data_IF_986235448690
#
_entry.id   IF_986235448690
#
_cell.length_a   1.000
_cell.length_b   1.000
_cell.length_c   1.000
_cell.angle_alpha   90.00
_cell.angle_beta   90.00
_cell.angle_gamma   90.00
#
_symmetry.space_group_name_H-M   'P 1'
#
loop_
_entity.id
_entity.type
_entity.pdbx_description
1 polymer ?
#
# COMPACT_ATOMS: atom_id res chain seq x y z
N UNK A 1 15.03 -22.04 -5.54
CA UNK A 1 15.03 -20.37 -5.07
C UNK A 1 14.81 -20.03 -3.57
N UNK A 2 15.01 -20.05 -2.89
CA UNK A 2 14.66 -19.31 -1.21
C UNK A 2 14.51 -17.59 -1.65
N UNK A 3 13.47 -17.03 -1.41
CA UNK A 3 13.28 -16.00 -1.58
C UNK A 3 14.62 -15.17 -0.31
N UNK A 4 15.06 -13.91 -1.43
CA UNK A 4 16.02 -13.25 -0.64
C UNK A 4 15.39 -12.47 -0.02
N UNK A 5 15.90 -12.67 2.00
CA UNK A 5 15.39 -11.69 2.94
C UNK A 5 16.05 -10.49 2.82
N UNK A 6 14.29 -9.51 2.89
CA UNK A 6 14.62 -7.92 2.74
C UNK A 6 13.72 -7.61 3.83
N UNK A 7 14.44 -6.74 4.68
CA UNK A 7 14.02 -6.21 5.62
C UNK A 7 12.69 -5.78 5.73
N UNK A 8 11.95 -5.41 6.55
CA UNK A 8 10.45 -4.68 6.31
C UNK A 8 10.58 -3.45 5.69
N UNK A 9 12.00 -2.56 6.82
CA UNK A 9 12.04 -0.85 6.53
C UNK A 9 12.46 -1.15 4.79
N UNK A 10 13.55 -1.95 4.53
CA UNK A 10 14.44 -1.57 2.75
C UNK A 10 13.09 -1.69 2.03
N UNK A 11 12.20 -2.67 2.22
CA UNK A 11 10.88 -2.97 1.25
C UNK A 11 9.98 -1.63 1.48
N UNK A 12 9.81 -0.60 2.52
CA UNK A 12 9.12 0.76 2.54
C UNK A 12 9.92 1.47 1.75
N UNK A 13 11.20 0.87 1.26
CA UNK A 13 12.45 2.29 0.82
C UNK A 13 13.29 3.12 1.74
N UNK A 14 13.04 2.43 3.03
CA UNK A 14 13.84 3.48 4.40
C UNK A 14 14.75 2.78 5.24
N UNK A 15 15.92 3.50 4.97
CA UNK A 15 16.54 2.59 6.26
C UNK A 15 16.66 2.47 7.62
N UNK A 16 17.95 1.77 8.26
CA UNK A 16 17.53 1.72 9.96
C UNK A 16 17.89 2.72 10.47
N UNK A 17 17.44 3.41 11.27
CA UNK A 17 17.98 4.73 11.75
C UNK A 17 19.14 4.40 13.15
N UNK A 18 19.73 5.47 12.68
CA UNK A 18 21.00 5.28 13.80
C UNK A 18 20.82 5.81 14.79
N UNK A 19 21.50 4.45 15.71
CA UNK A 19 20.99 4.81 17.41
C UNK A 19 21.34 6.28 18.18
N UNK A 20 22.26 6.83 17.29
CA UNK A 20 22.91 7.83 17.12
C UNK A 20 21.46 9.30 17.46
N UNK A 21 20.78 9.23 16.52
CA UNK A 21 19.66 10.03 16.75
C UNK A 21 19.18 10.54 18.44
N UNK A 22 18.80 11.83 18.75
CA UNK A 22 18.52 12.21 20.10
C UNK A 22 17.43 12.03 20.85
N UNK A 23 16.24 12.15 19.41
CA UNK A 23 14.90 12.34 19.73
C UNK A 23 14.14 11.20 18.99
N UNK A 24 12.92 10.94 19.25
CA UNK A 24 11.80 10.07 19.19
C UNK A 24 11.43 10.39 17.91
N UNK A 25 11.54 9.61 16.97
CA UNK A 25 11.09 10.15 15.01
C UNK A 25 9.57 9.89 15.06
N UNK A 26 9.22 9.23 16.09
CA UNK A 26 7.35 9.15 15.83
C UNK A 26 7.03 10.07 15.81
N UNK A 27 5.76 10.49 14.83
CA UNK A 27 4.88 11.73 14.52
C UNK A 27 4.36 12.08 15.84
N UNK A 28 4.43 13.32 16.33
CA UNK A 28 3.86 14.28 17.11
C UNK A 28 4.46 13.94 18.45
N UNK A 29 5.60 12.94 18.40
CA UNK A 29 5.99 12.50 20.09
C UNK A 29 7.91 13.77 20.26
N UNK A 30 8.70 13.53 18.97
CA UNK A 30 9.66 14.53 18.88
C UNK A 30 10.81 14.34 20.46
N UNK A 31 10.43 13.58 21.63
CA UNK A 31 11.23 13.86 23.30
C UNK A 31 12.56 12.99 23.10
N UNK A 32 13.34 13.83 23.48
CA UNK A 32 14.39 13.60 23.71
C UNK A 32 14.94 12.58 24.58
N UNK A 33 15.73 10.93 23.69
CA UNK A 33 15.95 9.95 24.64
C UNK A 33 17.38 9.80 26.25
N UNK A 34 16.90 9.63 26.69
CA UNK A 34 17.82 9.32 28.25
C UNK A 34 17.73 7.81 28.20
N UNK A 35 18.56 8.17 29.94
CA UNK A 35 18.47 6.93 30.33
C UNK A 35 17.46 6.38 30.74
N UNK A 36 16.38 6.74 30.88
CA UNK A 36 14.88 6.40 31.45
C UNK A 36 14.02 6.33 30.24
N UNK A 37 14.23 7.22 29.01
CA UNK A 37 13.72 6.94 27.78
C UNK A 37 14.71 6.53 26.91
N UNK A 38 14.17 5.14 26.99
CA UNK A 38 15.33 3.99 26.13
C UNK A 38 14.84 3.94 24.72
N UNK A 39 15.84 4.05 23.23
CA UNK A 39 15.55 3.95 22.04
C UNK A 39 15.02 2.21 22.08
N UNK A 40 14.13 2.25 20.70
CA UNK A 40 13.99 1.23 20.50
C UNK A 40 13.41 1.27 18.95
N UNK A 41 13.93 0.68 18.11
CA UNK A 41 13.95 0.70 16.37
C UNK A 41 12.31 -0.31 16.02
N UNK A 42 11.22 0.97 15.20
CA UNK A 42 10.03 -0.04 14.71
C UNK A 42 10.93 -0.94 13.70
N UNK A 43 10.35 -2.50 13.90
CA UNK A 43 10.95 -3.46 12.83
C UNK A 43 10.48 -3.50 11.57
N UNK A 44 9.31 -2.62 11.42
CA UNK A 44 8.48 -2.52 9.91
C UNK A 44 9.00 -1.35 8.96
N UNK A 45 9.56 -0.36 10.44
CA UNK A 45 10.23 1.20 9.17
C UNK A 45 11.28 1.54 9.38
N UNK A 46 12.16 0.97 10.98
CA UNK A 46 13.45 1.39 10.99
C UNK A 46 13.55 2.46 11.79
N UNK A 47 12.82 2.98 12.33
CA UNK A 47 12.58 4.72 12.92
C UNK A 47 12.92 4.35 14.37
N UNK A 48 13.90 5.28 15.09
CA UNK A 48 14.08 5.00 16.27
C UNK A 48 13.12 5.49 17.15
N UNK A 49 12.26 4.87 17.74
CA UNK A 49 10.56 4.85 19.07
C UNK A 49 11.23 5.11 20.61
N UNK A 50 10.91 6.05 20.79
CA UNK A 50 10.48 5.68 22.84
C UNK A 50 9.26 4.37 23.34
N UNK A 51 9.47 3.70 23.73
CA UNK A 51 8.42 2.66 24.56
C UNK A 51 7.13 2.73 24.08
N UNK A 52 6.59 4.03 24.59
CA UNK A 52 5.47 4.97 24.71
C UNK A 52 5.00 5.03 22.85
N UNK A 53 5.68 4.75 21.84
CA UNK A 53 5.47 4.84 20.77
C UNK A 53 5.81 3.67 20.02
N UNK A 54 6.03 2.87 20.94
CA UNK A 54 6.13 1.54 20.27
C UNK A 54 6.14 0.15 21.13
N UNK A 55 4.61 0.48 21.92
CA UNK A 55 3.84 -0.07 22.74
C UNK A 55 3.72 -1.16 21.92
N UNK A 56 3.65 -2.07 21.11
CA UNK A 56 3.04 -2.88 19.89
C UNK A 56 3.76 -3.74 19.08
N UNK A 57 3.32 -4.87 19.14
CA UNK A 57 3.82 -5.64 18.48
C UNK A 57 3.05 -5.56 17.00
N UNK A 58 3.43 -6.02 15.98
CA UNK A 58 2.59 -6.75 14.89
C UNK A 58 3.25 -8.22 14.08
N UNK A 59 2.86 -8.95 13.50
CA UNK A 59 3.10 -10.40 12.73
C UNK A 59 3.70 -9.93 11.42
N UNK A 60 4.74 -9.98 11.71
CA UNK A 60 5.54 -9.97 10.60
C UNK A 60 6.06 -10.95 9.58
N UNK A 61 5.95 -11.71 8.39
CA UNK A 61 6.48 -12.37 7.56
C UNK A 61 8.27 -12.23 8.05
N UNK A 62 8.77 -13.85 8.06
CA UNK A 62 10.14 -14.18 8.00
C UNK A 62 11.35 -13.44 6.60
N UNK A 63 10.45 -13.25 5.85
CA UNK A 63 10.98 -12.49 4.45
C UNK A 63 11.33 -11.33 4.58
N UNK A 64 10.53 -10.44 5.97
CA UNK A 64 11.37 -8.93 6.60
C UNK A 64 12.12 -8.94 7.53
N UNK A 65 13.16 -10.31 7.98
CA UNK A 65 13.66 -10.34 9.16
C UNK A 65 15.31 -10.85 8.82
N UNK A 66 16.10 -10.50 9.13
CA UNK A 66 17.27 -10.77 8.76
C UNK A 66 17.49 -12.08 10.14
N UNK A 67 16.81 -12.09 10.98
CA UNK A 67 17.20 -13.07 11.84
C UNK A 67 17.07 -14.79 11.28
N UNK A 68 18.55 -15.44 11.62
CA UNK A 68 18.65 -16.73 11.01
C UNK A 68 17.49 -17.78 11.49
N UNK A 69 16.92 -18.01 13.08
CA UNK A 69 16.83 -18.81 13.68
C UNK A 69 15.51 -18.78 14.06
N UNK A 70 14.43 -18.53 12.94
CA UNK A 70 12.82 -18.72 13.11
C UNK A 70 12.26 -18.95 12.08
N UNK A 71 11.23 -20.17 12.14
CA UNK A 71 9.68 -20.23 11.06
C UNK A 71 8.98 -19.95 11.09
N UNK A 72 8.20 -19.59 10.62
CA UNK A 72 6.50 -19.09 10.31
C UNK A 72 6.72 -17.57 10.86
N UNK A 73 5.69 -16.26 11.26
CA UNK A 73 5.11 -15.21 11.36
C UNK A 73 5.73 -15.15 12.65
N UNK A 74 6.51 -13.87 13.14
CA UNK A 74 7.00 -13.06 14.02
C UNK A 74 6.36 -12.11 14.68
N UNK A 75 5.46 -11.78 15.55
CA UNK A 75 5.37 -10.74 16.82
C UNK A 75 6.71 -10.01 16.97
N UNK A 76 6.80 -8.84 16.21
CA UNK A 76 7.88 -7.61 16.00
C UNK A 76 7.22 -6.24 16.77
N UNK A 77 8.10 -5.75 17.49
CA UNK A 77 7.74 -4.26 18.07
C UNK A 77 7.62 -3.51 16.63
N UNK A 78 6.76 -2.48 17.02
CA UNK A 78 6.13 -1.60 15.94
C UNK A 78 5.74 -0.37 16.28
N UNK A 79 6.78 0.70 15.56
CA UNK A 79 5.58 2.36 15.81
C UNK A 79 4.39 2.37 15.41
N UNK A 80 3.40 3.46 16.84
CA UNK A 80 2.25 3.94 16.60
C UNK A 80 2.25 3.48 15.10
N UNK A 81 2.65 4.33 14.03
CA UNK A 81 1.99 4.54 12.76
C UNK A 81 2.11 2.99 11.54
N UNK A 82 3.03 2.77 12.46
CA UNK A 82 3.40 0.93 11.63
C UNK A 82 2.36 0.00 12.16
N UNK A 83 1.56 0.34 12.85
CA UNK A 83 0.45 -0.75 13.96
C UNK A 83 -0.79 -0.73 12.87
N UNK A 84 -0.90 0.29 12.21
CA UNK A 84 -2.52 0.31 10.97
C UNK A 84 -1.86 0.27 9.83
N UNK A 85 -3.03 -0.14 9.18
CA UNK A 85 -3.13 -0.39 7.44
C UNK A 85 -2.68 1.29 7.06
N UNK A 86 -1.98 0.96 6.00
CA UNK A 86 -1.73 2.41 5.15
C UNK A 86 -1.35 2.33 3.44
N UNK A 87 -1.59 2.71 2.66
CA UNK A 87 -1.60 2.59 1.03
C UNK A 87 -0.65 3.90 0.86
N UNK A 88 0.29 2.88 -0.12
CA UNK A 88 1.06 4.17 -0.47
C UNK A 88 1.29 4.33 -2.12
N UNK A 89 0.59 3.55 -3.37
CA UNK A 89 0.34 3.90 -4.34
C UNK A 89 -0.67 2.77 -4.81
N UNK A 90 -1.72 3.53 -6.29
CA UNK A 90 -2.31 2.43 -7.29
C UNK A 90 -1.65 2.79 -8.32
N UNK A 91 -2.44 1.87 -9.07
CA UNK A 91 -1.82 1.88 -10.78
C UNK A 91 -2.91 2.43 -11.39
N UNK A 92 -2.35 3.30 -12.07
CA UNK A 92 -3.54 3.57 -13.32
C UNK A 92 -4.10 2.71 -14.47
N UNK A 93 -5.24 2.60 -14.61
CA UNK A 93 -5.72 1.41 -15.89
C UNK A 93 -6.14 2.68 -16.86
N UNK A 94 -6.36 1.61 -17.99
CA UNK A 94 -7.23 3.01 -19.39
C UNK A 94 -8.52 2.24 -19.32
N UNK A 95 -9.45 3.38 -19.90
CA UNK A 95 -10.55 3.13 -20.03
C UNK A 95 -12.06 2.11 -19.66
N UNK A 96 -10.94 0.80 -20.40
CA UNK A 96 -11.24 -0.44 -20.65
C UNK A 96 -11.58 -1.51 -18.99
N UNK A 97 -11.04 -0.71 -18.07
CA UNK A 97 -10.51 -1.06 -16.95
C UNK A 97 -9.25 -2.14 -16.94
N UNK A 98 -9.70 -3.14 -16.08
CA UNK A 98 -8.18 -3.88 -15.79
C UNK A 98 -7.85 -4.19 -14.16
N UNK A 99 -7.00 -5.26 -14.51
CA UNK A 99 -6.34 -5.34 -12.64
C UNK A 99 -5.65 -4.86 -12.47
N UNK A 100 -5.06 -3.93 -11.56
CA UNK A 100 -4.42 -2.73 -11.05
C UNK A 100 -3.80 -3.49 -9.61
N UNK A 101 -2.69 -3.16 -9.17
CA UNK A 101 -1.84 -3.47 -8.04
C UNK A 101 -2.28 -2.24 -7.24
N UNK A 102 -2.28 -2.43 -5.94
CA UNK A 102 -2.34 -1.70 -4.71
C UNK A 102 -1.12 -2.29 -3.64
N UNK A 103 -0.42 -0.81 -3.74
CA UNK A 103 0.83 -1.02 -2.56
C UNK A 103 0.28 -0.39 -1.31
N UNK A 104 0.80 -1.07 0.08
CA UNK A 104 0.69 -0.13 0.88
C UNK A 104 1.56 -1.52 2.26
N UNK A 105 1.16 -0.85 3.57
CA UNK A 105 2.14 -1.78 4.39
C UNK A 105 0.76 -2.20 5.40
N UNK A 106 1.22 -3.56 6.25
CA UNK A 106 0.10 -4.03 6.76
C UNK A 106 -1.18 -4.44 6.30
N UNK A 107 -1.20 -4.84 4.97
CA UNK A 107 -2.26 -5.04 4.12
C UNK A 107 -2.76 -6.29 4.74
N UNK A 108 -2.55 -6.81 5.64
CA UNK A 108 -2.64 -8.29 6.19
C UNK A 108 -2.20 -9.53 5.13
N UNK A 109 -2.56 -10.68 5.74
CA UNK A 109 -2.25 -11.72 4.47
C UNK A 109 -3.35 -12.79 3.90
N UNK A 110 -4.33 -12.38 4.44
CA UNK A 110 -5.41 -13.03 3.99
C UNK A 110 -6.67 -11.89 3.54
N UNK A 111 -6.63 -12.45 1.81
CA UNK A 111 -7.31 -11.83 0.99
C UNK A 111 -8.60 -11.09 1.37
N UNK A 112 -9.29 -12.49 1.96
CA UNK A 112 -10.51 -12.32 2.66
C UNK A 112 -11.16 -11.15 3.48
N UNK A 113 -9.85 -10.97 4.30
CA UNK A 113 -9.60 -9.45 5.45
C UNK A 113 -9.81 -8.44 4.55
N UNK A 114 -9.84 -8.56 3.24
CA UNK A 114 -9.53 -7.22 2.74
C UNK A 114 -11.10 -6.69 1.88
N UNK A 115 -11.91 -5.50 2.29
CA UNK A 115 -12.56 -5.06 1.90
C UNK A 115 -12.36 -3.96 0.71
N UNK A 116 -12.56 -4.08 -0.54
CA UNK A 116 -11.96 -2.99 -1.68
C UNK A 116 -13.54 -2.65 -2.38
N UNK A 117 -13.66 -0.94 -1.94
CA UNK A 117 -14.57 -0.61 -2.78
C UNK A 117 -14.34 0.48 -3.57
N UNK A 118 -15.06 0.72 -4.98
CA UNK A 118 -14.33 1.31 -6.12
C UNK A 118 -16.07 1.83 -7.00
N UNK A 119 -15.82 3.52 -6.13
CA UNK A 119 -17.18 4.31 -6.66
C UNK A 119 -18.31 4.04 -6.30
N UNK A 120 -18.21 3.30 -4.98
CA UNK A 120 -19.40 2.12 -4.54
C UNK A 120 -19.88 0.91 -5.25
N UNK A 121 -19.01 0.13 -6.07
CA UNK A 121 -18.98 -1.26 -6.22
C UNK A 121 -18.20 -2.00 -5.29
N UNK A 122 -18.60 -2.56 -4.84
CA UNK A 122 -17.78 -3.77 -4.19
C UNK A 122 -16.95 -4.99 -4.96
N UNK A 123 -15.51 -4.61 -4.89
CA UNK A 123 -14.99 -5.30 -5.97
C UNK A 123 -13.85 -6.26 -5.01
N UNK A 124 -14.72 -6.77 -3.38
CA UNK A 124 -13.75 -8.09 -2.63
C UNK A 124 -13.10 -9.22 -3.23
N UNK A 125 -14.48 -9.60 -4.30
CA UNK A 125 -14.02 -11.06 -4.72
C UNK A 125 -12.86 -10.75 -6.03
N UNK A 126 -12.70 -9.66 -6.30
CA UNK A 126 -11.33 -9.69 -7.23
C UNK A 126 -10.17 -9.60 -6.86
N UNK A 127 -9.70 -9.28 -5.04
CA UNK A 127 -8.45 -9.59 -4.35
C UNK A 127 -7.55 -10.18 -4.76
N UNK A 128 -6.71 -10.13 -5.11
CA UNK A 128 -6.05 -11.33 -5.46
C UNK A 128 -4.45 -10.62 -4.48
N UNK A 129 -3.76 -11.59 -3.09
CA UNK A 129 -2.36 -11.17 -2.65
C UNK A 129 -1.28 -10.94 -3.98
N UNK A 130 -0.48 -10.14 -4.33
CA UNK A 130 0.21 -10.17 -5.06
C UNK A 130 1.47 -10.60 -4.26
N UNK A 131 2.28 -9.43 -3.16
CA UNK A 131 2.75 -9.90 -1.80
C UNK A 131 1.88 -9.84 -0.93
N UNK A 132 1.86 -10.68 0.37
CA UNK A 132 1.01 -10.60 1.60
C UNK A 132 1.72 -9.65 2.17
N UNK A 133 0.76 -8.71 2.81
CA UNK A 133 0.96 -7.77 3.40
C UNK A 133 1.55 -6.55 3.26
N UNK A 134 2.13 -6.57 1.95
CA UNK A 134 1.92 -5.05 1.18
C UNK A 134 1.88 -4.86 -0.17
N UNK A 135 1.31 -5.84 -1.22
CA UNK A 135 0.95 -5.65 -2.00
C UNK A 135 -0.24 -6.04 -2.66
N UNK A 136 -1.55 -6.13 -2.89
CA UNK A 136 -2.79 -6.99 -4.00
C UNK A 136 -2.82 -5.87 -5.02
N UNK A 137 -3.53 -7.00 -5.94
CA UNK A 137 -4.40 -6.86 -7.31
C UNK A 137 -5.99 -7.14 -6.48
N UNK A 138 -6.99 -5.98 -7.64
CA UNK A 138 -7.93 -5.91 -7.79
C UNK A 138 -8.22 -5.40 -9.16
N UNK A 139 -9.56 -6.02 -9.36
CA UNK A 139 -9.94 -5.79 -11.39
C UNK A 139 -10.98 -4.66 -10.96
N UNK A 140 -10.70 -4.09 -11.76
CA UNK A 140 -11.42 -2.19 -12.20
C UNK A 140 -12.59 -2.45 -12.90
N UNK A 141 -13.65 -2.15 -12.93
CA UNK A 141 -14.36 -1.98 -14.01
C UNK A 141 -14.23 -1.14 -15.64
N UNK A 142 -14.96 -1.23 -16.70
CA UNK A 142 -14.36 0.20 -17.07
C UNK A 142 -14.95 1.67 -16.74
N UNK A 143 -14.55 2.70 -17.01
CA UNK A 143 -14.96 3.51 -16.46
C UNK A 143 -14.17 4.77 -17.27
N UNK A 144 -14.35 5.92 -16.75
CA UNK A 144 -13.82 7.52 -17.40
C UNK A 144 -13.30 7.78 -16.21
N UNK A 145 -12.66 9.32 -15.79
CA UNK A 145 -12.23 10.23 -15.10
C UNK A 145 -11.08 9.76 -14.32
N UNK A 146 -10.48 11.03 -13.49
CA UNK A 146 -9.20 11.15 -12.97
C UNK A 146 -9.03 11.28 -11.72
N UNK A 147 -10.19 10.95 -10.77
CA UNK A 147 -10.58 11.29 -9.48
C UNK A 147 -10.83 10.12 -9.33
N UNK A 148 -11.28 8.90 -9.41
CA UNK A 148 -11.91 8.26 -8.74
C UNK A 148 -10.99 7.09 -8.09
N UNK A 149 -11.91 7.18 -6.54
CA UNK A 149 -11.15 6.45 -5.18
C UNK A 149 -11.16 5.22 -4.97
N UNK A 150 -10.07 4.36 -4.91
CA UNK A 150 -10.45 2.99 -4.35
C UNK A 150 -10.32 2.84 -2.67
N UNK A 151 -11.00 2.61 -2.15
CA UNK A 151 -11.39 2.12 -0.80
C UNK A 151 -11.37 1.00 -0.36
N UNK A 152 -10.07 0.97 0.76
CA UNK A 152 -9.57 -0.46 1.58
C UNK A 152 -10.14 -0.38 2.59
N UNK A 153 -10.53 -1.51 3.43
CA UNK A 153 -10.62 -1.76 4.76
C UNK A 153 -9.44 -3.50 4.94
N UNK A 154 -9.10 -2.96 5.79
CA UNK A 154 -8.53 -4.56 6.75
C UNK A 154 -9.06 -5.06 7.83
N UNK A 155 -9.88 -5.89 7.52
CA UNK A 155 -10.98 -6.03 8.33
C UNK A 155 -10.73 -6.79 10.29
N UNK A 156 -9.32 -7.28 9.89
CA UNK A 156 -8.64 -8.15 11.12
C UNK A 156 -7.67 -7.39 11.45
N UNK A 157 -7.32 -6.23 11.03
CA UNK A 157 -6.40 -4.78 11.75
C UNK A 157 -6.36 -4.21 13.07
N UNK A 158 -5.60 -4.05 13.75
CA UNK A 158 -6.14 -2.99 14.73
C UNK A 158 -6.50 -1.88 14.48
N UNK A 159 -7.33 -1.46 15.40
CA UNK A 159 -7.99 -0.07 15.39
C UNK A 159 -8.06 1.00 15.92
N UNK A 160 -8.19 2.22 15.25
CA UNK A 160 -7.34 3.42 16.67
C UNK A 160 -8.85 3.70 17.63
N UNK A 161 -8.70 3.40 18.51
CA UNK A 161 -9.56 4.06 20.04
C UNK A 161 -9.58 5.37 19.83
N UNK A 162 -8.88 6.34 19.41
CA UNK A 162 -8.79 7.91 20.30
C UNK A 162 -9.88 8.27 18.88
N UNK A 163 -10.34 9.73 18.46
CA UNK A 163 -10.77 10.32 17.68
C UNK A 163 -9.51 11.08 16.70
N UNK A 164 -8.33 11.16 17.23
CA UNK A 164 -7.05 11.75 16.91
C UNK A 164 -6.30 11.03 16.45
N UNK A 165 -6.39 9.59 16.97
CA UNK A 165 -5.75 8.40 16.32
C UNK A 165 -6.27 7.72 14.78
N UNK A 166 -7.66 7.98 15.06
CA UNK A 166 -8.73 7.71 13.68
C UNK A 166 -8.27 8.90 12.22
N UNK A 167 -7.79 10.07 12.83
CA UNK A 167 -7.60 11.41 12.17
C UNK A 167 -6.41 11.16 11.47
N UNK A 168 -5.39 10.91 11.89
CA UNK A 168 -4.12 10.16 11.29
C UNK A 168 -3.81 8.81 10.70
N UNK A 169 -4.54 7.85 11.10
CA UNK A 169 -4.82 6.48 10.82
C UNK A 169 -6.19 6.09 10.76
N UNK A 170 -7.16 6.03 9.04
CA UNK A 170 -8.34 5.84 8.72
C UNK A 170 -8.50 4.91 8.56
N UNK A 171 -9.79 3.86 9.29
CA UNK A 171 -10.13 2.81 9.07
C UNK A 171 -10.06 2.46 7.33
N UNK A 172 -11.09 3.19 6.77
CA UNK A 172 -10.89 3.26 5.42
C UNK A 172 -10.07 4.09 4.58
N UNK A 173 -9.04 3.32 3.93
CA UNK A 173 -8.06 3.87 3.38
C UNK A 173 -7.93 4.48 2.04
N UNK A 174 -8.19 5.78 1.48
CA UNK A 174 -8.14 5.58 0.12
C UNK A 174 -6.81 5.65 -0.67
N UNK A 175 -6.74 5.73 -1.43
CA UNK A 175 -5.34 5.42 -2.28
C UNK A 175 -5.12 7.12 -2.48
N UNK A 176 -3.83 7.50 -2.03
CA UNK A 176 -3.86 8.96 -2.20
C UNK A 176 -3.74 9.36 -3.75
N UNK A 177 -3.13 8.47 -4.69
CA UNK A 177 -3.23 8.49 -6.02
C UNK A 177 -4.50 8.40 -6.50
N UNK A 178 -5.48 9.11 -7.03
CA UNK A 178 -6.43 8.58 -7.55
C UNK A 178 -6.29 7.73 -8.71
N UNK A 179 -7.18 6.65 -9.09
CA UNK A 179 -6.94 5.46 -9.95
C UNK A 179 -7.94 6.78 -11.34
N UNK A 180 -6.78 6.85 -11.88
CA UNK A 180 -6.81 7.79 -13.48
C UNK A 180 -6.96 6.66 -14.50
N UNK A 181 -8.67 6.82 -14.97
CA UNK A 181 -8.69 6.37 -16.33
C UNK A 181 -8.24 6.69 -17.01
N UNK A 182 -7.23 6.69 -17.94
CA UNK A 182 -6.89 7.28 -18.97
C UNK A 182 -7.00 7.38 -20.11
N UNK A 183 -7.30 8.35 -20.85
CA UNK A 183 -8.88 8.64 -21.78
C UNK A 183 -8.13 8.05 -23.45
N UNK A 184 -8.85 7.97 -23.99
CA UNK A 184 -8.25 7.28 -25.21
C UNK A 184 -7.76 8.50 -26.00
N UNK A 185 -6.28 8.10 -26.78
CA UNK A 185 -5.64 9.18 -27.44
C UNK A 185 -5.43 8.56 -29.05
N UNK A 186 -6.17 9.59 -29.91
CA UNK A 186 -5.57 9.15 -31.28
C UNK A 186 -4.56 9.74 -31.69
N UNK A 187 -3.08 8.51 -31.83
CA UNK A 187 -1.92 8.95 -32.42
C UNK A 187 -1.84 9.39 -34.04
N UNK A 188 -2.72 8.27 -34.69
CA UNK A 188 -2.86 8.58 -36.27
C UNK A 188 -3.77 7.78 -36.67
N UNK A 189 -4.09 7.48 -38.03
CA UNK A 189 -4.99 6.62 -38.80
C UNK A 189 -4.74 6.44 -40.22
N UNK A 190 -5.05 5.16 -40.55
CA UNK A 190 -4.76 4.49 -41.52
C UNK A 190 -5.82 4.13 -42.74
N UNK A 191 -5.97 4.10 -43.93
CA UNK A 191 -5.36 5.27 -44.58
C UNK A 191 -5.69 6.07 -44.02
N UNK A 192 -4.71 7.33 -44.48
CA UNK A 192 -5.42 8.76 -44.30
C UNK A 192 -6.47 9.56 -44.99
N UNK A 193 -6.41 8.98 -46.16
CA UNK A 193 -7.41 9.42 -47.05
C UNK A 193 -8.39 8.39 -46.97
N UNK A 194 -9.65 9.40 -46.89
CA UNK A 194 -11.07 8.99 -46.95
C UNK A 194 -11.15 7.52 -48.33
N UNK A 195 -11.27 6.48 -47.26
CA UNK A 195 -11.33 4.72 -48.13
C UNK A 195 -12.14 5.30 -48.95
N UNK A 196 -12.75 4.20 -50.20
CA UNK A 196 -13.87 4.16 -50.65
C UNK A 196 -14.98 3.15 -49.98
N UNK A 197 -16.58 3.14 -50.09
CA UNK A 197 -17.21 2.74 -49.94
C UNK A 197 -16.91 1.47 -49.47
N UNK A 198 -17.13 0.66 -48.28
CA UNK A 198 -16.91 -0.63 -47.72
C UNK A 198 -15.52 -0.57 -47.03
N UNK A 199 -14.05 0.06 -47.16
CA UNK A 199 -13.02 -0.06 -47.07
C UNK A 199 -12.95 -0.12 -45.19
N UNK A 200 -12.16 -0.53 -44.31
CA UNK A 200 -11.35 -0.22 -43.33
C UNK A 200 -10.20 0.55 -43.04
N UNK A 201 -10.91 1.41 -42.19
CA UNK A 201 -9.50 2.38 -41.42
C UNK A 201 -9.10 1.78 -39.90
N UNK A 202 -7.87 1.59 -39.91
CA UNK A 202 -6.90 1.51 -38.88
C UNK A 202 -6.88 2.86 -38.22
N UNK A 203 -6.86 2.90 -36.66
CA UNK A 203 -7.08 3.68 -35.60
C UNK A 203 -5.55 3.52 -34.47
N UNK A 204 -4.77 4.37 -34.41
CA UNK A 204 -3.48 4.23 -33.60
C UNK A 204 -3.52 4.98 -32.79
N UNK A 205 -3.09 4.31 -31.60
CA UNK A 205 -3.46 5.77 -30.55
C UNK A 205 -2.94 4.71 -29.02
N UNK A 206 -3.21 5.39 -27.67
CA UNK A 206 -3.57 4.83 -26.75
C UNK A 206 -4.65 5.00 -25.98
N UNK A 207 -4.78 3.75 -25.08
CA UNK A 207 -6.05 3.20 -24.55
C UNK A 207 -7.02 3.68 -25.40
N UNK A 208 -7.15 3.11 -26.96
CA UNK A 208 -8.23 3.06 -27.94
C UNK A 208 -9.27 1.97 -26.98
#
# INVERSE_FOLDING_TARGET
LVPRVVPAHKRRGLGWASDEHETCMSKGCGKAFSRMRRRHHCRSCGRLVCARCSSWTLPLPRIFSEDKDADGIIERRVCRSCLYPSLSSCEAVDTEGGRVTVQGFNLGVDASKLRVTFNGIDLTATVRLVEPGLRFSVQLPSGVGTTNHLNVRVTDAATPTTAEARAMHPLDLVCDAAIAYRPPTVHSMSPQLIPTSGESVKVYGTSL
#
